data_IF_377394892987
#
_entry.id   IF_377394892987
#
_cell.length_a   1.000
_cell.length_b   1.000
_cell.length_c   1.000
_cell.angle_alpha   90.00
_cell.angle_beta   90.00
_cell.angle_gamma   90.00
#
_symmetry.space_group_name_H-M   'P 1'
#
loop_
_entity.id
_entity.type
_entity.pdbx_description
1 polymer ?
#
# COMPACT_ATOMS: atom_id res chain seq x y z
N UNK A 1 13.25 -18.96 8.75
CA UNK A 1 12.45 -18.45 8.01
C UNK A 1 11.87 -17.41 8.38
N UNK A 2 11.09 -16.54 7.44
CA UNK A 2 10.35 -15.00 7.64
C UNK A 2 9.25 -15.39 8.76
N UNK A 3 8.74 -14.94 9.05
CA UNK A 3 7.22 -14.75 10.34
C UNK A 3 6.41 -14.86 9.50
N UNK A 4 5.53 -15.82 9.12
CA UNK A 4 4.62 -15.80 7.59
C UNK A 4 3.81 -14.29 8.32
N UNK A 5 3.29 -14.65 9.71
CA UNK A 5 2.56 -13.55 10.64
C UNK A 5 3.44 -11.95 10.45
N UNK A 6 4.42 -12.00 10.22
CA UNK A 6 5.34 -10.57 10.45
C UNK A 6 4.59 -10.01 8.86
N UNK A 7 4.49 -10.79 7.56
CA UNK A 7 3.94 -10.32 6.82
C UNK A 7 3.09 -9.86 6.34
N UNK A 8 1.89 -11.01 6.95
CA UNK A 8 0.27 -10.74 6.95
C UNK A 8 0.23 -9.34 7.82
N UNK A 9 0.71 -8.89 9.03
CA UNK A 9 0.78 -8.18 9.98
C UNK A 9 1.10 -6.63 9.22
N UNK A 10 2.25 -6.59 8.44
CA UNK A 10 3.10 -5.43 7.41
C UNK A 10 1.91 -5.03 5.83
N UNK A 11 1.24 -6.18 5.50
CA UNK A 11 0.09 -6.14 4.41
C UNK A 11 -1.03 -5.19 5.14
N UNK A 12 -1.68 -5.90 6.27
CA UNK A 12 -2.86 -5.22 6.94
C UNK A 12 -2.22 -3.56 7.14
N UNK A 13 -1.38 -3.28 7.63
CA UNK A 13 -0.85 -1.74 7.82
C UNK A 13 -0.97 -1.11 6.48
N UNK A 14 -0.11 -1.76 5.21
CA UNK A 14 -0.06 -1.51 3.89
C UNK A 14 -1.50 -1.16 3.68
N UNK A 15 -2.48 -1.80 3.33
CA UNK A 15 -4.00 -1.66 3.47
C UNK A 15 -4.37 -0.56 4.16
N UNK A 16 -4.39 -0.51 5.34
CA UNK A 16 -5.11 1.09 6.20
C UNK A 16 -4.11 2.27 5.63
N UNK A 17 -2.75 1.91 5.49
CA UNK A 17 -2.02 3.23 4.77
C UNK A 17 -2.81 3.77 3.00
N UNK A 18 -3.09 2.52 2.61
CA UNK A 18 -4.30 2.75 1.13
C UNK A 18 -5.17 3.58 1.48
N UNK A 19 -6.12 3.19 2.09
CA UNK A 19 -7.43 3.42 2.58
C UNK A 19 -6.92 4.76 3.04
N UNK A 20 -6.64 5.32 4.17
CA UNK A 20 -6.13 6.75 4.25
C UNK A 20 -5.36 7.31 3.32
N UNK A 21 -4.40 7.07 2.52
CA UNK A 21 -4.98 7.65 1.42
C UNK A 21 -5.62 8.28 0.36
N UNK A 22 -6.83 7.04 0.05
CA UNK A 22 -8.06 7.23 -0.76
C UNK A 22 -8.95 8.48 -0.13
N UNK A 23 -8.94 8.27 1.22
CA UNK A 23 -9.45 9.34 2.13
C UNK A 23 -9.58 10.71 2.06
N UNK A 24 -8.14 10.75 1.82
CA UNK A 24 -7.55 12.12 1.59
C UNK A 24 -8.05 13.22 -0.08
N UNK A 25 -8.78 12.31 -0.53
CA UNK A 25 -9.04 13.51 -2.14
C UNK A 25 -10.14 13.96 -1.82
N UNK A 26 -11.60 14.21 -0.90
CA UNK A 26 -12.12 14.94 -0.36
C UNK A 26 -11.47 15.83 0.11
N UNK A 27 -10.66 15.73 0.95
CA UNK A 27 -10.77 16.92 2.00
C UNK A 27 -9.40 17.69 1.38
N UNK A 28 -8.87 17.99 0.40
CA UNK A 28 -8.05 18.91 -0.42
C UNK A 28 -9.27 20.17 -0.54
N UNK A 29 -8.46 21.14 -0.05
CA UNK A 29 -8.83 22.61 -0.19
C UNK A 29 -9.27 23.15 -1.64
N UNK A 30 -10.28 23.59 -2.31
CA UNK A 30 -10.65 24.24 -3.10
C UNK A 30 -9.71 25.45 -3.32
N UNK A 31 -9.44 26.09 -2.90
CA UNK A 31 -8.70 27.56 -2.61
C UNK A 31 -8.19 27.96 -3.52
N UNK A 32 -6.52 26.83 -3.83
CA UNK A 32 -5.46 26.80 -4.84
C UNK A 32 -5.62 25.49 -5.38
N UNK A 33 -5.75 25.99 -6.71
CA UNK A 33 -5.62 24.91 -7.95
C UNK A 33 -4.09 24.45 -7.96
N UNK A 34 -3.25 25.02 -7.55
CA UNK A 34 -1.62 24.76 -8.08
C UNK A 34 -1.54 23.20 -6.67
N UNK A 35 -1.84 24.08 -5.72
CA UNK A 35 -1.41 23.06 -4.52
C UNK A 35 -2.45 21.48 -4.73
N UNK A 36 -3.66 21.82 -5.25
CA UNK A 36 -4.81 20.59 -5.46
C UNK A 36 -4.02 19.61 -6.29
N UNK A 37 -3.06 20.30 -7.42
CA UNK A 37 -2.78 20.12 -8.62
C UNK A 37 -1.71 18.51 -7.96
N UNK A 38 -0.60 19.68 -7.32
CA UNK A 38 0.55 19.06 -6.22
C UNK A 38 0.40 18.12 -5.51
N UNK A 39 -0.92 18.21 -4.34
CA UNK A 39 -1.26 16.99 -3.50
C UNK A 39 -1.53 15.82 -4.37
N UNK A 40 -2.76 16.32 -5.35
CA UNK A 40 -3.23 14.96 -6.47
C UNK A 40 -1.94 13.95 -6.73
N UNK A 41 -0.73 14.45 -7.04
CA UNK A 41 0.47 14.24 -8.12
C UNK A 41 1.24 13.30 -6.75
N UNK A 42 1.35 14.08 -5.43
CA UNK A 42 2.33 12.80 -4.29
C UNK A 42 0.87 11.90 -3.90
N UNK A 43 -0.23 12.40 -4.03
CA UNK A 43 -1.11 11.09 -3.28
C UNK A 43 -1.31 10.00 -4.68
N UNK A 44 -0.98 10.41 -5.68
CA UNK A 44 -1.06 9.66 -6.90
C UNK A 44 0.38 8.68 -6.62
N UNK A 45 1.77 9.35 -6.53
CA UNK A 45 2.81 8.60 -5.95
C UNK A 45 3.22 8.25 -4.89
N UNK A 46 2.64 8.24 -3.68
CA UNK A 46 2.70 7.68 -2.72
C UNK A 46 1.26 6.35 -2.59
N UNK A 47 0.26 6.44 -3.25
CA UNK A 47 -0.77 5.26 -3.61
C UNK A 47 0.30 4.24 -4.23
N UNK A 48 1.12 4.71 -5.27
CA UNK A 48 1.31 4.13 -6.66
C UNK A 48 2.71 3.31 -5.31
N UNK A 49 3.59 3.32 -4.50
CA UNK A 49 4.44 3.15 -3.60
C UNK A 49 3.75 2.13 -2.75
N UNK A 50 2.73 2.36 -2.24
CA UNK A 50 2.05 1.56 -0.98
C UNK A 50 1.50 0.42 -1.92
N UNK A 51 1.08 0.30 -3.09
CA UNK A 51 -0.02 -0.81 -3.85
C UNK A 51 2.00 -1.70 -4.29
N UNK A 52 3.07 -1.06 -4.58
CA UNK A 52 4.13 -1.89 -5.24
C UNK A 52 4.50 -2.96 -4.16
N UNK A 53 4.19 -2.16 -2.57
CA UNK A 53 4.78 -2.53 -1.65
C UNK A 53 3.68 -3.80 -1.46
N UNK A 54 2.73 -3.78 -1.55
CA UNK A 54 1.67 -4.75 -0.96
C UNK A 54 1.75 -6.08 -2.15
N UNK A 55 2.39 -5.80 -3.28
CA UNK A 55 2.22 -6.59 -4.17
C UNK A 55 3.46 -7.85 -3.79
N UNK A 56 4.47 -6.59 -3.51
CA UNK A 56 5.93 -7.39 -3.20
C UNK A 56 5.71 -8.43 -1.69
N UNK A 57 5.08 -8.17 -0.83
CA UNK A 57 4.57 -8.89 -0.12
C UNK A 57 3.65 -10.19 -0.06
N UNK A 58 2.71 -9.98 -1.13
CA UNK A 58 1.77 -10.86 -1.52
C UNK A 58 2.72 -11.89 -2.39
N UNK A 59 3.67 -11.64 -3.02
CA UNK A 59 4.56 -12.89 -3.96
C UNK A 59 5.72 -13.39 -2.78
N UNK A 60 5.99 -12.71 -1.96
CA UNK A 60 6.84 -13.30 -0.98
C UNK A 60 5.67 -14.21 -0.01
N UNK A 61 5.00 -13.98 0.38
CA UNK A 61 3.62 -15.15 0.99
C UNK A 61 3.41 -16.52 -0.26
N UNK A 62 3.10 -15.79 -1.40
CA UNK A 62 3.00 -16.97 -2.19
C UNK A 62 4.07 -18.30 -2.54
N UNK A 63 5.43 -17.54 -2.38
CA UNK A 63 6.57 -18.32 -2.24
C UNK A 63 6.63 -19.09 -1.00
N UNK A 64 6.33 -18.67 0.15
CA UNK A 64 6.32 -19.23 1.51
C UNK A 64 5.00 -20.27 1.32
N UNK A 65 4.28 -19.90 0.81
CA UNK A 65 2.89 -20.87 0.84
C UNK A 65 3.22 -22.43 -0.16
N UNK A 66 3.82 -21.72 -1.18
CA UNK A 66 3.96 -23.08 -1.90
C UNK A 66 4.90 -23.78 -1.83
N UNK A 67 6.23 -23.58 -1.66
CA UNK A 67 7.29 -24.38 -0.48
C UNK A 67 6.48 -24.49 0.52
N UNK A 68 5.65 -24.40 1.38
CA UNK A 68 4.67 -25.60 2.51
C UNK A 68 4.23 -26.91 1.94
N UNK A 69 3.68 -26.91 0.58
CA UNK A 69 3.16 -27.49 -0.03
C UNK A 69 3.77 -28.74 -0.90
N UNK A 70 4.77 -28.42 -0.67
CA UNK A 70 5.67 -29.28 -1.51
C UNK A 70 6.74 -30.58 -0.63
N UNK A 71 6.45 -30.36 0.88
CA UNK A 71 7.52 -30.71 1.70
C UNK A 71 6.71 -32.38 2.33
#
# INVERSE_FOLDING_TARGET
>A
MPKIGSTFVTIQELEQKKEYLLSLSPAIPTWNTSYQFLFKEIQQELLKKVNEKIERHHIILTICTDQKVGA
#
